data_IF_392020318007
#
_entry.id   IF_392020318007
#
_cell.length_a   1.000
_cell.length_b   1.000
_cell.length_c   1.000
_cell.angle_alpha   90.00
_cell.angle_beta   90.00
_cell.angle_gamma   90.00
#
_symmetry.space_group_name_H-M   'P 1'
#
loop_
_entity.id
_entity.type
_entity.pdbx_description
1 polymer ?
#
# COMPACT_ATOMS: atom_id res chain seq x y z
N UNK A 1 -2.71 35.72 -14.37
CA UNK A 1 -2.99 35.13 -13.20
C UNK A 1 -3.05 33.30 -13.68
N UNK A 2 -2.19 32.18 -13.22
CA UNK A 2 -1.92 31.42 -14.02
C UNK A 2 -2.93 30.67 -12.94
N UNK A 3 -3.97 29.75 -13.98
CA UNK A 3 -4.99 28.62 -13.20
C UNK A 3 -3.60 27.55 -12.33
N UNK A 4 -4.41 26.98 -11.15
CA UNK A 4 -3.76 26.34 -10.58
C UNK A 4 -3.47 25.13 -11.64
N UNK A 5 -2.20 24.74 -11.82
CA UNK A 5 -2.08 23.10 -12.40
C UNK A 5 -2.90 21.67 -11.42
N UNK A 6 -3.56 21.39 -11.87
CA UNK A 6 -4.44 20.19 -10.99
C UNK A 6 -2.94 19.30 -10.88
N UNK A 7 -2.87 18.75 -9.82
CA UNK A 7 -2.10 17.93 -9.41
C UNK A 7 -1.77 16.54 -9.65
N UNK A 8 -0.83 16.48 -11.01
CA UNK A 8 -1.49 15.05 -11.86
C UNK A 8 0.02 14.31 -11.49
N UNK A 9 0.71 14.54 -10.58
CA UNK A 9 1.80 13.39 -10.40
C UNK A 9 1.88 12.28 -9.47
N UNK A 10 0.89 12.32 -8.64
CA UNK A 10 0.74 12.09 -7.06
C UNK A 10 -0.11 10.59 -7.36
N UNK A 11 0.21 9.85 -8.82
CA UNK A 11 -0.90 8.92 -8.98
C UNK A 11 -0.19 7.71 -9.44
N UNK A 12 1.27 7.60 -9.96
CA UNK A 12 2.13 6.78 -10.42
C UNK A 12 3.12 6.27 -9.66
N UNK A 13 2.40 4.58 -10.20
CA UNK A 13 3.19 3.56 -8.73
C UNK A 13 4.41 2.93 -9.48
N UNK A 14 5.33 2.91 -8.50
CA UNK A 14 6.65 3.24 -9.03
C UNK A 14 6.96 1.53 -9.30
N UNK A 15 6.57 0.56 -8.18
CA UNK A 15 6.68 -0.89 -8.17
C UNK A 15 5.61 -1.56 -7.09
N UNK A 16 5.41 -2.57 -7.53
CA UNK A 16 4.59 -3.70 -6.89
C UNK A 16 5.11 -5.20 -6.47
N UNK A 17 4.65 -5.70 -5.25
CA UNK A 17 5.92 -6.74 -5.27
C UNK A 17 4.57 -7.82 -4.75
N UNK A 18 4.58 -9.08 -4.67
CA UNK A 18 3.67 -9.91 -4.71
C UNK A 18 4.42 -11.38 -4.13
N UNK A 19 3.42 -11.89 -3.41
CA UNK A 19 4.31 -13.38 -2.96
C UNK A 19 3.95 -14.76 -4.05
N UNK A 20 4.34 -15.29 -3.22
CA UNK A 20 3.90 -16.81 -3.97
C UNK A 20 2.86 -17.31 -4.18
N UNK A 21 1.72 -16.80 -3.70
CA UNK A 21 0.37 -16.68 -4.35
C UNK A 21 -0.27 -15.66 -5.08
N UNK A 22 0.62 -14.88 -5.69
CA UNK A 22 0.35 -13.87 -6.64
C UNK A 22 -0.51 -12.82 -6.04
N UNK A 23 -0.08 -12.81 -4.67
CA UNK A 23 -0.86 -11.50 -3.64
C UNK A 23 -0.17 -10.21 -3.67
N UNK A 24 -0.12 -9.06 -3.74
CA UNK A 24 -0.06 -7.75 -3.64
C UNK A 24 0.47 -8.02 -1.94
N UNK A 25 2.30 -7.74 -1.70
CA UNK A 25 2.57 -7.53 -0.22
C UNK A 25 3.30 -5.71 -0.29
N UNK A 26 2.97 -5.25 -1.26
CA UNK A 26 3.58 -4.11 -1.11
C UNK A 26 3.46 -3.54 -2.67
N UNK A 27 2.62 -1.94 -2.88
CA UNK A 27 2.18 -0.99 -3.53
C UNK A 27 3.60 0.27 -3.03
N UNK A 28 4.27 0.66 -3.88
CA UNK A 28 4.95 1.91 -3.63
C UNK A 28 4.75 2.78 -5.01
N UNK A 29 4.37 4.04 -4.46
CA UNK A 29 4.29 4.84 -5.30
C UNK A 29 5.70 6.01 -6.23
N UNK A 30 5.69 6.47 -6.97
CA UNK A 30 6.66 7.09 -7.45
C UNK A 30 6.86 8.71 -6.05
N UNK A 31 5.99 8.93 -5.45
CA UNK A 31 6.19 10.10 -4.61
C UNK A 31 6.34 9.55 -2.86
N UNK A 32 7.09 8.17 -3.17
CA UNK A 32 7.78 7.98 -1.99
C UNK A 32 6.63 6.76 -0.99
N UNK A 33 5.46 7.28 -1.16
CA UNK A 33 4.53 6.35 -0.31
C UNK A 33 4.28 5.27 -0.33
N UNK A 34 3.81 3.92 0.35
CA UNK A 34 3.36 2.84 0.58
C UNK A 34 2.39 2.20 1.02
N UNK A 35 2.08 0.81 0.57
CA UNK A 35 1.17 0.42 1.18
C UNK A 35 1.95 -1.14 1.25
N UNK A 36 1.79 -1.46 2.73
CA UNK A 36 2.41 -3.09 3.02
C UNK A 36 0.83 -4.26 3.46
N UNK A 37 1.02 -5.24 3.09
CA UNK A 37 -0.12 -6.63 3.58
C UNK A 37 0.43 -7.15 4.04
N UNK A 38 0.03 -7.77 4.80
CA UNK A 38 0.59 -9.06 5.33
C UNK A 38 -0.63 -10.18 5.50
N UNK A 39 -0.22 -11.46 5.15
CA UNK A 39 -1.30 -12.41 4.62
C UNK A 39 -0.75 -13.88 5.44
N UNK A 40 -1.84 -14.16 5.83
CA UNK A 40 -1.16 -16.23 6.22
C UNK A 40 -1.37 -17.00 5.09
N UNK A 41 -1.02 -18.40 5.28
CA UNK A 41 -0.54 -19.13 4.35
C UNK A 41 -1.42 -19.35 3.78
N UNK A 42 -2.91 -19.36 3.87
CA UNK A 42 -3.87 -19.83 2.73
C UNK A 42 -3.95 -18.53 2.06
N UNK A 43 -3.61 -16.96 2.07
CA UNK A 43 -3.78 -16.37 1.31
C UNK A 43 -4.94 -15.25 2.10
N UNK A 44 -5.31 -15.33 3.20
CA UNK A 44 -6.47 -14.27 4.32
C UNK A 44 -5.13 -13.46 4.60
N UNK A 45 -5.68 -12.32 4.57
CA UNK A 45 -5.68 -11.04 4.76
C UNK A 45 -5.26 -10.88 6.07
N UNK A 46 -4.33 -10.49 7.20
CA UNK A 46 -3.89 -9.94 8.39
C UNK A 46 -3.50 -9.12 8.96
N UNK A 47 -3.16 -7.80 7.87
CA UNK A 47 -2.76 -6.62 8.13
C UNK A 47 -2.70 -5.82 6.96
N UNK A 48 -2.76 -4.74 7.19
CA UNK A 48 -2.67 -3.61 5.87
C UNK A 48 -1.79 -2.30 6.65
N UNK A 49 -0.97 -1.67 6.31
CA UNK A 49 -0.35 -0.91 6.62
C UNK A 49 -0.22 0.21 5.53
N UNK A 50 -0.21 1.75 5.84
CA UNK A 50 0.00 2.30 4.80
C UNK A 50 0.84 3.84 5.08
N UNK A 51 1.76 4.33 4.64
CA UNK A 51 2.84 5.07 4.96
C UNK A 51 2.61 6.01 3.93
N UNK A 52 2.91 7.42 4.62
CA UNK A 52 3.46 8.39 4.00
C UNK A 52 4.56 8.84 3.42
N UNK A 53 4.88 9.10 2.76
CA UNK A 53 6.11 9.61 1.63
C UNK A 53 7.38 9.88 2.66
N UNK A 54 7.47 10.30 4.12
CA UNK A 54 8.02 10.62 4.84
C UNK A 54 8.26 9.29 6.06
N UNK A 55 7.83 8.17 5.27
CA UNK A 55 7.90 7.04 5.99
C UNK A 55 6.84 7.26 7.35
N UNK A 56 6.71 7.71 7.77
CA UNK A 56 5.56 8.05 8.82
C UNK A 56 4.28 6.91 8.38
N UNK A 57 3.94 6.38 9.35
CA UNK A 57 2.50 5.68 9.36
C UNK A 57 1.34 6.42 9.59
N UNK A 58 0.11 6.10 8.29
CA UNK A 58 -0.59 7.10 8.50
C UNK A 58 -2.03 6.01 9.04
N UNK A 59 -2.07 4.89 8.53
CA UNK A 59 -3.32 3.90 8.77
C UNK A 59 -2.32 2.50 9.39
N UNK A 60 -3.23 1.65 10.08
CA UNK A 60 -3.21 0.61 10.29
C UNK A 60 -4.19 -0.13 10.52
N UNK A 61 -5.01 -1.43 9.38
CA UNK A 61 -5.80 -1.86 9.74
C UNK A 61 -5.40 -3.54 10.19
N UNK A 62 -6.10 -4.41 11.49
CA UNK A 62 -6.25 -5.78 11.44
C UNK A 62 -6.99 -6.07 10.96
N UNK A 63 -6.74 -7.13 10.47
CA UNK A 63 -8.56 -7.73 10.09
C UNK A 63 -8.07 -9.25 10.96
N UNK A 64 -9.07 -9.21 11.89
CA UNK A 64 -9.43 -10.27 13.20
C UNK A 64 -10.32 -10.97 12.45
N UNK A 65 -9.86 -11.82 12.03
CA UNK A 65 -10.89 -13.08 11.42
C UNK A 65 -10.62 -14.00 10.30
N UNK A 66 -8.78 -13.98 10.03
CA UNK A 66 -8.10 -15.14 9.15
C UNK A 66 -8.06 -16.26 9.47
N UNK A 67 -8.56 -17.09 10.71
CA UNK A 67 -8.46 -18.09 11.28
C UNK A 67 -9.88 -18.78 10.86
N UNK A 68 -9.31 -19.54 9.74
CA UNK A 68 -11.06 -20.52 9.17
C UNK A 68 -10.80 -21.91 9.68
#
# INVERSE_FOLDING_TARGET
MGRPQSQGGARAIDNIKDNYLNLPTLVHWIDGRKIEWLYDATGAKLRMSAYAANAQLEEVTDYVGGFS
#
